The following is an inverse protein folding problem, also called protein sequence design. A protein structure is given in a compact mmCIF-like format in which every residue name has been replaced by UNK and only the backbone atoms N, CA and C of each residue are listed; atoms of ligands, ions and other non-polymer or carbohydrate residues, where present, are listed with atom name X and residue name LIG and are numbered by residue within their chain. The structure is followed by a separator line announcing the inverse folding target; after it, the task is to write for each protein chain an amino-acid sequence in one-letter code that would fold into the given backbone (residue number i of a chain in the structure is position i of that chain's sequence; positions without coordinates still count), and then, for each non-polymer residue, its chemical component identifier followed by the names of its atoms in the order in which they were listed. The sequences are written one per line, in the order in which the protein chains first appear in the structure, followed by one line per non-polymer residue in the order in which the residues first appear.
data_IF_043894173872
#
_entry.id   IF_043894173872
#
_cell.length_a   1.000
_cell.length_b   1.000
_cell.length_c   1.000
_cell.angle_alpha   90.00
_cell.angle_beta   90.00
_cell.angle_gamma   90.00
#
_symmetry.space_group_name_H-M   'P 1'
#
loop_
_entity.id
_entity.type
_entity.pdbx_description
1 polymer ?
#
# COMPACT_ATOMS: atom_id res chain seq x y z
N UNK A 1 -22.47 -8.55 -3.02
CA UNK A 1 -21.21 -9.24 -3.18
C UNK A 1 -21.43 -10.66 -1.72
N UNK A 2 -20.78 -11.60 -2.53
CA UNK A 2 -21.10 -12.95 -1.27
C UNK A 2 -20.03 -12.83 -0.40
N UNK A 3 -20.14 -13.87 0.95
CA UNK A 3 -19.21 -13.99 1.70
C UNK A 3 -18.00 -14.79 1.17
N UNK A 4 -18.07 -15.39 0.22
CA UNK A 4 -17.11 -15.98 -0.12
C UNK A 4 -15.88 -14.76 -1.57
N UNK A 5 -17.03 -13.91 -2.02
CA UNK A 5 -16.05 -12.99 -2.66
C UNK A 5 -15.64 -11.93 -1.89
N UNK A 6 -15.90 -11.35 -0.53
CA UNK A 6 -15.52 -11.07 0.50
C UNK A 6 -14.31 -11.17 0.76
N UNK A 7 -14.29 -12.57 1.36
CA UNK A 7 -12.70 -12.75 1.66
C UNK A 7 -12.32 -12.99 0.60
N UNK A 8 -12.50 -13.32 -0.37
CA UNK A 8 -11.47 -12.92 -1.42
C UNK A 8 -10.61 -11.87 -1.66
N UNK A 9 -11.74 -11.07 -1.90
CA UNK A 9 -11.30 -9.20 -1.84
C UNK A 9 -10.19 -8.85 -0.51
N UNK A 10 -10.48 -9.44 0.45
CA UNK A 10 -9.68 -8.42 1.34
C UNK A 10 -8.65 -9.47 1.16
N UNK A 11 -8.38 -10.58 0.71
CA UNK A 11 -7.05 -11.51 0.57
C UNK A 11 -6.16 -10.27 -0.41
N UNK A 12 -7.19 -9.77 -1.31
CA UNK A 12 -6.05 -9.01 -2.50
C UNK A 12 -5.84 -7.72 -2.00
N UNK A 13 -6.94 -7.21 -1.13
CA UNK A 13 -6.11 -5.65 -0.80
C UNK A 13 -5.36 -5.48 0.22
N UNK A 14 -4.87 -6.82 0.88
CA UNK A 14 -4.16 -7.26 1.86
C UNK A 14 -2.43 -7.26 1.14
N UNK A 15 -2.89 -8.36 -0.02
CA UNK A 15 -1.67 -8.17 -0.68
C UNK A 15 -1.32 -7.09 -1.82
N UNK A 16 -2.12 -6.49 -2.03
CA UNK A 16 -2.10 -5.17 -2.70
C UNK A 16 -1.36 -4.28 -1.89
N UNK A 17 -1.61 -3.90 -0.55
CA UNK A 17 -0.94 -3.32 0.40
C UNK A 17 0.40 -3.93 0.71
N UNK A 18 0.81 -5.16 0.52
CA UNK A 18 2.01 -5.42 0.90
C UNK A 18 2.89 -5.23 -0.42
N UNK A 19 2.48 -5.73 -1.55
CA UNK A 19 3.20 -5.31 -2.65
C UNK A 19 4.01 -4.03 -2.92
N UNK A 20 2.85 -3.04 -2.47
CA UNK A 20 3.06 -1.58 -2.38
C UNK A 20 4.29 -0.90 -1.09
N UNK A 21 3.74 -1.46 -0.10
CA UNK A 21 4.76 -1.43 0.69
C UNK A 21 6.10 -1.52 0.15
N UNK A 22 6.24 -3.08 0.25
CA UNK A 22 7.36 -3.61 -0.64
C UNK A 22 8.12 -2.88 -1.77
N UNK A 23 7.26 -2.40 -3.16
CA UNK A 23 8.01 -1.76 -3.79
C UNK A 23 8.45 0.08 -3.35
N UNK A 24 7.80 0.83 -3.01
CA UNK A 24 7.79 2.23 -2.00
C UNK A 24 9.71 1.67 -1.36
N UNK A 25 9.55 0.56 -0.55
CA UNK A 25 11.00 0.60 0.20
C UNK A 25 11.78 0.70 -1.06
N UNK A 26 11.63 -0.15 -2.50
CA UNK A 26 12.67 -0.38 -3.24
C UNK A 26 13.39 0.81 -3.70
N UNK A 27 11.98 1.50 -4.19
CA UNK A 27 12.20 2.48 -4.85
C UNK A 27 12.98 3.73 -3.55
N UNK A 28 13.01 4.16 -2.57
CA UNK A 28 13.65 4.59 -1.57
C UNK A 28 14.79 3.98 -1.46
N UNK A 29 15.28 2.49 -1.06
CA UNK A 29 16.52 2.23 -0.91
C UNK A 29 17.30 2.43 -2.38
N UNK A 30 16.53 2.58 -3.50
CA UNK A 30 17.17 3.04 -5.10
C UNK A 30 17.82 4.36 -5.15
N UNK A 31 16.95 5.17 -4.32
CA UNK A 31 17.67 6.93 -4.76
C UNK A 31 18.53 7.03 -3.53
N UNK A 32 18.29 6.75 -2.59
CA UNK A 32 19.48 6.25 -1.26
C UNK A 32 20.85 6.19 -1.60
N UNK A 33 21.50 7.28 -1.68
CA UNK A 33 22.90 7.49 -1.62
C UNK A 33 24.09 5.71 -0.80
N UNK A 34 24.45 5.30 -1.79
CA UNK A 34 25.34 4.34 -0.99
C UNK A 34 24.92 2.91 -2.04
N UNK A 35 25.51 1.86 -0.86
CA UNK A 35 24.78 0.40 -1.40
C UNK A 35 23.48 -0.16 -1.64
N UNK A 36 22.58 -0.08 -2.34
CA UNK A 36 21.31 -0.68 -2.50
C UNK A 36 21.05 -1.57 -1.59
N UNK A 37 21.41 -2.81 -1.95
CA UNK A 37 21.22 -3.77 -0.98
C UNK A 37 21.12 -4.02 1.07
N UNK A 38 22.43 -2.85 0.63
CA UNK A 38 22.66 -2.72 2.30
C UNK A 38 21.37 -1.75 2.57
N UNK A 39 21.21 -0.32 2.07
CA UNK A 39 19.97 0.34 2.36
C UNK A 39 18.68 0.04 2.59
N UNK A 40 18.25 -1.20 1.50
CA UNK A 40 17.22 -2.14 1.62
C UNK A 40 16.96 -2.94 3.04
N UNK A 41 18.30 -3.92 3.03
CA UNK A 41 18.36 -4.72 4.74
C UNK A 41 18.13 -3.40 5.46
N UNK A 42 18.78 -2.81 5.26
CA UNK A 42 18.33 -1.26 7.05
C UNK A 42 17.13 -1.16 7.18
N UNK A 43 16.31 -0.61 5.88
CA UNK A 43 14.84 -0.64 6.18
C UNK A 43 13.94 -2.10 7.32
N UNK A 44 14.66 -3.22 6.22
CA UNK A 44 14.03 -4.49 6.83
C UNK A 44 14.25 -4.52 8.64
N UNK A 45 16.03 -4.65 8.57
CA UNK A 45 16.23 -4.68 10.29
C UNK A 45 15.60 -3.28 10.86
N UNK A 46 14.70 -2.03 10.95
CA UNK A 46 14.94 -1.47 11.14
C UNK A 46 13.14 -1.37 11.19
N UNK A 47 12.86 -2.28 10.75
CA UNK A 47 11.19 -2.58 10.48
C UNK A 47 10.39 -1.19 9.86
N UNK A 48 10.94 -0.42 9.06
CA UNK A 48 10.42 0.63 8.55
C UNK A 48 9.05 0.02 8.00
N UNK A 49 8.12 0.59 8.77
CA UNK A 49 6.48 0.55 8.56
C UNK A 49 5.98 1.57 7.16
N UNK A 50 5.43 0.91 6.20
CA UNK A 50 4.81 1.55 5.28
C UNK A 50 4.73 3.37 5.23
N UNK A 51 3.86 3.65 6.32
CA UNK A 51 4.11 5.27 6.95
C UNK A 51 5.21 5.88 6.84
N UNK A 52 6.11 5.24 7.57
CA UNK A 52 7.53 5.87 8.01
C UNK A 52 7.96 5.69 6.41
N UNK A 53 8.42 4.78 5.72
CA UNK A 53 8.82 4.52 4.28
C UNK A 53 8.15 5.79 3.29
N UNK A 54 6.96 5.61 3.23
CA UNK A 54 6.42 6.84 2.83
C UNK A 54 6.68 8.14 3.11
N UNK A 55 6.63 8.51 4.11
CA UNK A 55 7.36 9.69 4.59
C UNK A 55 9.11 9.98 4.21
N UNK A 56 10.20 8.82 4.40
CA UNK A 56 11.15 9.07 4.18
C UNK A 56 11.61 9.23 2.39
N UNK A 57 10.76 8.52 1.70
CA UNK A 57 10.72 8.30 0.70
C UNK A 57 10.11 9.82 0.26
N UNK A 58 9.65 10.70 0.42
CA UNK A 58 8.74 12.16 -0.13
C UNK A 58 9.41 13.08 0.14
N UNK A 59 9.95 12.60 1.18
CA UNK A 59 11.63 13.96 1.96
C UNK A 59 12.43 13.54 0.99
N UNK A 60 12.93 12.78 0.49
CA UNK A 60 13.96 12.09 -0.47
C UNK A 60 13.36 12.50 -1.62
N UNK A 61 12.48 12.21 -1.96
CA UNK A 61 12.09 12.64 -3.56
C UNK A 61 11.97 13.67 -4.41
N UNK A 62 11.61 14.46 -3.30
CA UNK A 62 11.35 16.14 -3.30
C UNK A 62 12.28 16.67 -2.44
N UNK A 63 13.56 16.05 -2.79
CA UNK A 63 15.08 17.27 -2.47
C UNK A 63 15.89 17.42 -3.60
N UNK A 64 15.48 17.64 -4.84
CA UNK A 64 15.63 17.83 -6.12
C UNK A 64 14.50 17.90 -6.60
N UNK A 65 14.30 18.41 -8.30
CA UNK A 65 13.29 18.81 -9.13
C UNK A 65 12.97 17.90 -10.20
N UNK A 66 13.20 16.70 -9.68
CA UNK A 66 13.21 15.84 -10.56
C UNK A 66 12.22 13.88 -9.94
N UNK A 67 10.76 15.01 -9.51
CA UNK A 67 9.83 14.08 -8.52
C UNK A 67 9.20 12.79 -8.99
N UNK A 68 9.46 11.07 -8.59
CA UNK A 68 8.52 10.33 -9.19
C UNK A 68 7.59 10.40 -9.19
N UNK A 69 7.01 11.01 -7.53
CA UNK A 69 5.40 11.13 -7.41
C UNK A 69 5.08 12.72 -6.90
N UNK A 70 3.81 13.16 -7.30
CA UNK A 70 3.35 14.38 -7.14
C UNK A 70 3.04 14.38 -5.34
N UNK A 71 2.51 15.47 -5.21
CA UNK A 71 1.74 15.98 -3.16
C UNK A 71 0.99 14.95 -3.14
N UNK A 72 0.23 15.47 -4.29
CA UNK A 72 -1.51 13.98 -4.22
C UNK A 72 -1.30 12.93 -4.22
N UNK A 73 -0.49 12.02 -4.87
CA UNK A 73 -0.38 11.43 -4.72
C UNK A 73 0.69 10.11 -3.51
N UNK A 74 1.49 10.91 -2.92
CA UNK A 74 1.96 10.94 -1.59
C UNK A 74 0.78 10.73 -0.16
N UNK A 75 -0.53 12.06 -0.29
CA UNK A 75 -1.07 11.53 0.48
C UNK A 75 -2.14 11.07 0.02
N UNK A 76 -2.66 10.30 -0.83
CA UNK A 76 -2.66 8.95 -1.82
C UNK A 76 -2.06 7.87 -1.30
N UNK A 77 -1.18 7.55 -1.14
CA UNK A 77 0.01 6.76 -0.31
C UNK A 77 -0.22 6.23 0.92
N UNK A 78 -0.21 7.67 1.56
CA UNK A 78 -0.43 7.83 2.85
C UNK A 78 -1.95 6.96 3.65
N UNK A 79 -2.93 7.59 2.52
CA UNK A 79 -4.03 6.53 2.31
C UNK A 79 -3.78 4.88 2.96
N UNK A 80 -3.50 4.85 1.99
CA UNK A 80 -2.84 2.82 2.33
C UNK A 80 -2.91 2.60 3.57
N UNK A 81 -1.94 3.15 4.54
CA UNK A 81 -2.17 2.91 5.87
C UNK A 81 -3.32 2.50 6.99
N UNK A 82 -4.08 3.40 6.48
CA UNK A 82 -5.43 3.81 6.80
C UNK A 82 -6.45 2.18 6.61
N UNK A 83 -6.50 2.58 4.91
CA UNK A 83 -6.88 0.63 4.12
C UNK A 83 -6.36 -0.19 5.34
N UNK A 84 -5.10 -0.40 4.57
CA UNK A 84 -4.49 -1.44 5.58
C UNK A 84 -4.77 -2.17 7.10
N UNK A 85 -4.75 -0.97 7.92
CA UNK A 85 -5.28 -1.04 9.26
C UNK A 85 -6.67 -1.44 9.51
N UNK A 86 -7.60 -0.98 8.78
CA UNK A 86 -9.10 -1.58 8.45
C UNK A 86 -9.08 -2.44 8.46
N UNK A 87 -8.87 -3.39 7.41
CA UNK A 87 -8.82 -4.85 6.48
C UNK A 87 -8.26 -6.20 7.58
N UNK A 88 -7.18 -5.69 8.10
CA UNK A 88 -6.19 -5.99 8.97
C UNK A 88 -6.98 -6.45 10.75
N UNK A 89 -7.80 -5.09 10.93
CA UNK A 89 -8.35 -5.00 12.35
C UNK A 89 -9.71 -5.15 12.24
N UNK A 90 -10.17 -4.65 11.53
CA UNK A 90 -11.94 -4.54 11.73
C UNK A 90 -12.73 -4.52 10.73
N UNK A 91 -12.70 -5.27 9.63
CA UNK A 91 -12.70 -5.55 8.08
C UNK A 91 -14.39 -6.35 8.13
N UNK A 92 -14.37 -7.55 9.67
CA UNK A 92 -15.04 -8.50 9.73
C UNK A 92 -15.91 -8.43 10.51
N UNK A 93 -15.36 -7.32 11.79
CA UNK A 93 -16.31 -7.41 13.42
C UNK A 93 -17.44 -6.49 13.45
N UNK A 94 -17.66 -5.37 12.10
CA UNK A 94 -18.52 -4.97 12.09
C UNK A 94 -19.75 -5.39 11.79
N UNK A 95 -20.26 -6.91 10.89
CA UNK A 95 -21.19 -7.82 10.65
C UNK A 95 -20.98 -9.25 10.88
N UNK A 96 -19.82 -9.92 11.52
CA UNK A 96 -19.91 -10.86 11.50
C UNK A 96 -20.51 -11.47 12.30
N UNK A 97 -20.48 -11.08 13.37
CA UNK A 97 -21.47 -11.33 15.10
C UNK A 97 -22.78 -10.87 14.56
N UNK A 98 -23.42 -10.51 13.57
CA UNK A 98 -25.07 -10.21 13.54
C UNK A 98 -25.23 -11.53 13.06
N UNK A 99 -26.77 -11.80 13.72
CA UNK A 99 -27.15 -13.23 12.65
C UNK A 99 -27.89 -12.23 11.54
N UNK A 100 -27.84 -13.63 10.52
CA UNK A 100 -28.15 -13.56 9.38
C UNK A 100 -27.51 -11.98 8.72
N UNK A 101 -26.04 -11.84 9.10
CA UNK A 101 -25.41 -11.14 8.58
C UNK A 101 -25.15 -10.51 7.04
N UNK A 102 -25.63 -11.31 5.98
CA UNK A 102 -25.75 -11.29 4.46
C UNK A 102 -26.47 -10.48 4.14
N UNK A 103 -27.77 -9.96 4.95
CA UNK A 103 -28.92 -9.36 4.95
C UNK A 103 -28.87 -7.96 5.47
N UNK A 104 -27.96 -7.71 6.24
CA UNK A 104 -27.56 -6.65 7.44
C UNK A 104 -26.93 -4.94 6.10
N UNK A 105 -27.43 -3.93 6.58
CA UNK A 105 -26.93 -2.90 6.06
C UNK A 105 -25.25 -2.38 6.52
N UNK A 106 -24.70 -3.08 7.61
CA UNK A 106 -23.45 -3.28 7.87
C UNK A 106 -22.65 -4.29 6.92
N UNK A 107 -23.22 -5.14 6.84
CA UNK A 107 -22.67 -6.01 5.35
C UNK A 107 -22.13 -5.56 4.24
N UNK A 108 -23.57 -4.98 3.95
CA UNK A 108 -23.71 -3.99 2.31
C UNK A 108 -22.30 -2.97 2.79
N UNK A 109 -22.67 -2.08 3.51
CA UNK A 109 -21.53 -1.03 3.83
C UNK A 109 -20.22 -1.12 3.64
N UNK A 110 -19.84 -2.42 4.45
CA UNK A 110 -18.57 -2.92 4.48
C UNK A 110 -17.78 -3.77 3.43
N UNK A 111 -18.50 -4.28 2.42
CA UNK A 111 -18.96 -4.66 0.92
C UNK A 111 -18.79 -3.81 0.19
N UNK A 112 -19.38 -2.16 0.08
CA UNK A 112 -18.70 -1.21 -0.94
C UNK A 112 -17.66 -0.55 -0.40
N UNK A 113 -16.99 -0.36 0.41
CA UNK A 113 -16.08 0.24 1.08
C UNK A 113 -14.86 -0.89 0.43
N UNK A 114 -14.79 -2.33 1.13
CA UNK A 114 -14.02 -3.32 -0.04
C UNK A 114 -13.67 -2.88 -1.12
N UNK A 115 -14.86 -2.81 -1.93
CA UNK A 115 -14.65 -2.44 -3.49
C UNK A 115 -13.67 -1.34 -4.06
N UNK A 116 -14.35 -0.25 -3.33
CA UNK A 116 -13.87 1.07 -3.32
C UNK A 116 -12.35 1.01 -2.95
N UNK A 117 -11.93 -0.09 -1.45
CA UNK A 117 -10.65 0.22 -1.48
C UNK A 117 -10.04 -0.71 -2.08
N UNK A 118 -10.24 -1.71 -3.02
CA UNK A 118 -9.72 -2.87 -3.73
C UNK A 118 -9.73 -2.46 -4.79
N UNK A 119 -10.51 -1.35 -5.63
CA UNK A 119 -10.33 -0.80 -7.10
C UNK A 119 -9.53 0.42 -7.05
N UNK A 120 -9.32 1.01 -5.99
CA UNK A 120 -8.17 1.94 -5.77
C UNK A 120 -6.85 1.64 -5.50
N UNK A 121 -6.82 0.53 -4.87
CA UNK A 121 -5.73 -0.41 -4.60
C UNK A 121 -4.81 -1.15 -5.59
N UNK A 122 -5.13 -1.73 -6.42
CA UNK A 122 -5.12 -2.27 -7.62
C UNK A 122 -4.37 -1.26 -8.44
N UNK A 123 -5.15 0.26 -8.56
CA UNK A 123 -4.42 0.69 -9.47
C UNK A 123 -3.05 1.53 -8.75
N UNK A 124 -2.91 1.60 -7.73
CA UNK A 124 -1.87 2.19 -7.03
C UNK A 124 -0.38 1.36 -7.02
N UNK A 125 -1.01 -0.07 -6.32
CA UNK A 125 -0.41 -1.30 -7.08
C UNK A 125 0.92 -1.06 -8.26
N UNK A 126 -0.19 -1.18 -9.34
CA UNK A 126 0.53 -0.55 -10.86
C UNK A 126 1.62 0.36 -10.75
N UNK A 127 0.68 1.71 -10.19
CA UNK A 127 1.60 2.76 -10.62
C UNK A 127 3.33 2.70 -9.60
N UNK A 128 3.07 2.49 -8.43
CA UNK A 128 4.10 1.83 -7.54
C UNK A 128 5.19 1.18 -8.12
N UNK A 129 4.69 -0.37 -8.55
CA UNK A 129 5.42 -0.96 -9.40
C UNK A 129 6.25 -0.25 -10.62
N UNK A 130 5.34 0.44 -11.58
CA UNK A 130 5.89 1.32 -12.62
C UNK A 130 7.02 2.01 -12.34
N UNK A 131 7.13 2.71 -11.09
CA UNK A 131 7.92 3.26 -10.69
C UNK A 131 9.20 3.03 -9.83
N UNK A 132 8.74 2.10 -9.42
CA UNK A 132 9.62 1.02 -8.94
C UNK A 132 10.81 1.22 -10.04
N UNK A 133 9.97 0.24 -11.30
CA UNK A 133 11.38 -0.16 -12.67
C UNK A 133 11.67 0.74 -12.59
N UNK A 134 11.36 2.40 -13.05
CA UNK A 134 11.82 3.30 -13.32
C UNK A 134 13.17 3.85 -12.31
N UNK A 135 12.64 3.68 -10.89
CA UNK A 135 13.93 4.04 -10.15
C UNK A 135 15.78 3.28 -10.34
N UNK A 136 14.84 2.00 -10.23
CA UNK A 136 15.94 1.04 -10.06
C UNK A 136 16.67 0.96 -11.60
N UNK A 137 15.86 1.46 -12.84
CA UNK A 137 16.45 1.69 -14.07
C UNK A 137 17.45 3.03 -13.85
N UNK A 138 16.93 4.03 -13.29
CA UNK A 138 17.58 5.33 -13.09
C UNK A 138 18.99 5.56 -12.45
N UNK A 139 18.31 4.48 -11.07
CA UNK A 139 19.60 4.40 -10.14
C UNK A 139 20.82 3.11 -10.52
N UNK A 140 20.69 2.29 -11.87
CA UNK A 140 21.35 1.30 -11.98
C UNK A 140 21.60 -0.04 -11.34
N UNK A 141 20.21 -0.24 -10.69
CA UNK A 141 20.00 -1.46 -9.19
C UNK A 141 19.81 -2.81 -10.03
N UNK A 142 20.09 -3.01 -11.30
CA UNK A 142 19.46 -4.31 -12.04
C UNK A 142 19.98 -5.35 -11.36
#
# INVERSE_FOLDING_TARGET
MSFRDFIYYVGEVIMYCQVIENDIKHIYASMLNGDYKANFYNLLKEKITLGQAIKNLQELDFSDNDHFFTEEEYEYLLQITGIRNHWAHSGYIKFIYLDNFPATSEYERETSRLKEDHDKLKEYYKIVNDTRLKAEKEYGRH
#
